data_IF_326800086966
#
_entry.id   IF_326800086966
#
_cell.length_a   1.000
_cell.length_b   1.000
_cell.length_c   1.000
_cell.angle_alpha   90.00
_cell.angle_beta   90.00
_cell.angle_gamma   90.00
#
_symmetry.space_group_name_H-M   'P 1'
#
loop_
_entity.id
_entity.type
_entity.pdbx_description
1 polymer ?
#
# COMPACT_ATOMS: atom_id res chain seq x y z
N UNK A 1 47.12 33.85 -20.22
CA UNK A 1 46.62 34.96 -21.30
C UNK A 1 46.98 34.13 -22.42
N UNK A 2 45.14 33.87 -23.25
CA UNK A 2 45.16 35.12 -24.39
C UNK A 2 46.32 35.19 -25.52
N UNK A 3 46.18 33.84 -26.83
CA UNK A 3 45.82 34.29 -27.96
C UNK A 3 45.71 32.93 -28.77
N UNK A 4 45.06 32.89 -29.59
CA UNK A 4 44.64 33.79 -31.00
C UNK A 4 45.48 33.98 -31.90
N UNK A 5 45.29 33.75 -33.09
CA UNK A 5 44.00 33.80 -34.45
C UNK A 5 44.99 32.77 -35.58
N UNK A 6 44.04 31.80 -36.81
CA UNK A 6 42.78 32.46 -36.88
C UNK A 6 42.25 31.03 -37.47
N UNK A 7 42.30 30.30 -38.22
CA UNK A 7 40.50 30.65 -39.42
C UNK A 7 39.41 30.02 -39.30
N UNK A 8 38.18 29.78 -39.98
CA UNK A 8 37.81 30.29 -41.63
C UNK A 8 37.78 29.66 -42.89
N UNK A 9 36.96 29.10 -43.96
CA UNK A 9 35.69 29.85 -44.38
C UNK A 9 34.89 29.11 -44.92
N UNK A 10 33.62 28.95 -45.16
CA UNK A 10 32.34 29.20 -46.27
C UNK A 10 31.33 29.52 -45.58
N UNK A 11 30.70 30.15 -46.65
CA UNK A 11 28.89 30.41 -46.18
C UNK A 11 28.17 29.98 -47.06
N UNK A 12 26.86 30.23 -46.46
CA UNK A 12 25.50 30.02 -46.94
C UNK A 12 24.90 30.36 -45.90
N UNK A 13 23.49 30.83 -45.74
CA UNK A 13 22.78 31.73 -46.83
C UNK A 13 21.96 30.51 -47.48
N UNK A 14 20.40 30.94 -47.01
CA UNK A 14 19.23 30.22 -47.69
C UNK A 14 18.08 29.62 -46.99
N UNK A 15 17.28 30.89 -46.57
CA UNK A 15 16.24 30.29 -46.65
C UNK A 15 15.26 29.27 -45.21
N UNK A 16 14.54 29.60 -44.66
CA UNK A 16 13.37 28.96 -44.17
C UNK A 16 12.46 28.40 -45.44
N UNK A 17 12.71 26.94 -45.52
CA UNK A 17 11.55 26.39 -46.22
C UNK A 17 10.44 25.60 -45.46
N UNK A 18 9.57 25.90 -45.41
CA UNK A 18 8.24 25.65 -44.38
C UNK A 18 7.92 24.38 -45.08
N UNK A 19 8.02 23.31 -44.68
CA UNK A 19 7.50 21.68 -45.76
C UNK A 19 6.31 21.52 -45.84
N UNK A 20 5.13 22.34 -46.23
CA UNK A 20 3.79 22.18 -46.52
C UNK A 20 3.71 20.99 -46.98
N UNK A 21 3.21 19.72 -46.35
CA UNK A 21 2.45 18.71 -46.83
C UNK A 21 1.06 18.97 -47.21
N UNK A 22 1.13 18.75 -48.23
CA UNK A 22 -0.14 19.01 -48.96
C UNK A 22 -0.90 17.41 -48.34
N UNK A 23 -1.97 17.46 -47.71
CA UNK A 23 -2.97 16.79 -47.47
C UNK A 23 -3.42 16.32 -48.77
N UNK A 24 -4.17 14.83 -49.11
CA UNK A 24 -4.22 14.40 -50.58
C UNK A 24 -6.19 14.71 -50.48
N UNK A 25 -6.70 15.06 -51.87
CA UNK A 25 -8.21 15.72 -51.77
C UNK A 25 -8.77 14.31 -51.45
N UNK A 26 -9.59 14.26 -50.65
CA UNK A 26 -10.20 13.16 -50.48
C UNK A 26 -11.89 13.19 -51.16
N UNK A 27 -12.30 11.81 -52.28
CA UNK A 27 -12.85 11.92 -53.01
C UNK A 27 -14.39 11.98 -52.80
N UNK A 28 -15.34 13.42 -52.98
CA UNK A 28 -17.11 13.34 -52.44
C UNK A 28 -17.51 11.97 -53.35
N UNK A 29 -17.93 10.47 -52.60
CA UNK A 29 -18.40 9.76 -52.79
C UNK A 29 -19.53 9.68 -51.73
N UNK A 30 -20.63 10.11 -52.35
CA UNK A 30 -22.47 9.46 -51.51
C UNK A 30 -22.26 8.53 -50.61
N UNK A 31 -23.16 9.10 -49.33
CA UNK A 31 -23.82 8.09 -48.84
C UNK A 31 -23.24 6.62 -48.01
N UNK A 32 -22.21 6.31 -47.26
CA UNK A 32 -22.31 5.71 -46.23
C UNK A 32 -23.28 6.15 -44.29
N UNK A 33 -24.24 5.36 -44.66
CA UNK A 33 -25.02 6.03 -43.42
C UNK A 33 -23.99 5.31 -42.13
N UNK A 34 -22.89 5.65 -41.45
CA UNK A 34 -22.20 5.00 -40.73
C UNK A 34 -23.11 4.96 -39.15
N UNK A 35 -23.37 3.72 -39.26
CA UNK A 35 -23.99 3.49 -37.60
C UNK A 35 -22.94 3.65 -36.54
N UNK A 36 -23.68 4.93 -35.93
CA UNK A 36 -22.35 5.32 -34.77
C UNK A 36 -22.85 4.84 -33.73
N UNK A 37 -21.74 3.30 -33.50
CA UNK A 37 -22.13 2.66 -32.01
C UNK A 37 -21.06 3.01 -31.36
N UNK A 38 -22.10 3.90 -30.00
CA UNK A 38 -22.01 4.71 -29.09
C UNK A 38 -20.63 4.55 -28.29
N UNK A 39 -19.31 3.90 -28.50
CA UNK A 39 -18.62 3.76 -27.43
C UNK A 39 -17.57 4.61 -26.99
N UNK A 40 -18.12 5.59 -25.98
CA UNK A 40 -17.59 6.48 -25.20
C UNK A 40 -16.12 6.27 -24.82
N UNK A 41 -15.27 6.73 -25.75
CA UNK A 41 -13.60 7.22 -25.55
C UNK A 41 -13.60 7.89 -24.44
N UNK A 42 -13.94 7.41 -23.05
CA UNK A 42 -13.41 8.18 -21.87
C UNK A 42 -11.89 9.02 -22.26
N UNK A 43 -11.89 10.34 -22.18
CA UNK A 43 -10.54 11.00 -22.24
C UNK A 43 -9.56 10.34 -21.08
N UNK A 44 -8.16 10.02 -21.62
CA UNK A 44 -7.37 9.63 -20.89
C UNK A 44 -7.25 10.72 -19.75
N UNK A 45 -6.52 9.39 -18.36
CA UNK A 45 -6.76 10.50 -17.30
C UNK A 45 -5.81 11.55 -17.24
N UNK A 46 -6.15 12.53 -17.02
CA UNK A 46 -5.25 13.89 -16.68
C UNK A 46 -4.12 13.35 -15.89
N UNK A 47 -2.96 13.40 -16.57
CA UNK A 47 -1.65 13.10 -15.72
C UNK A 47 -1.14 14.33 -14.74
N UNK A 48 -1.70 14.66 -13.48
CA UNK A 48 -1.58 15.07 -12.14
C UNK A 48 0.06 14.95 -12.41
N UNK A 49 0.76 15.42 -12.41
CA UNK A 49 1.85 15.56 -11.61
C UNK A 49 2.18 15.59 -10.29
N UNK A 50 1.88 14.18 -9.74
CA UNK A 50 1.81 13.93 -8.27
C UNK A 50 3.79 14.37 -7.64
N UNK A 51 3.32 15.36 -6.88
CA UNK A 51 4.70 16.07 -6.46
C UNK A 51 4.63 14.85 -5.26
N UNK A 52 5.57 14.26 -5.40
CA UNK A 52 5.61 12.43 -4.18
C UNK A 52 6.44 13.25 -3.26
N UNK A 53 5.82 13.83 -2.38
CA UNK A 53 6.72 14.22 -1.08
C UNK A 53 6.68 12.50 -0.60
N UNK A 54 8.71 12.63 -0.15
CA UNK A 54 8.76 11.57 0.64
C UNK A 54 8.17 11.34 2.30
N UNK A 55 7.49 12.26 2.87
CA UNK A 55 7.53 12.24 4.52
C UNK A 55 6.09 11.92 4.44
N UNK A 56 6.00 10.92 6.01
CA UNK A 56 4.84 10.65 5.79
C UNK A 56 3.37 10.99 6.37
N UNK A 57 2.64 10.86 5.40
CA UNK A 57 0.91 11.61 5.38
C UNK A 57 0.29 11.46 6.42
N UNK A 58 0.77 10.13 7.56
CA UNK A 58 0.06 9.89 9.14
C UNK A 58 0.00 11.09 10.08
N UNK A 59 1.74 11.46 10.10
CA UNK A 59 2.64 11.76 11.29
C UNK A 59 3.33 12.63 10.84
N UNK A 60 3.85 13.45 9.77
CA UNK A 60 4.80 14.73 8.79
C UNK A 60 5.76 14.92 9.50
N UNK A 61 6.27 13.57 9.66
CA UNK A 61 7.63 13.44 10.32
C UNK A 61 8.42 12.25 9.97
N UNK A 62 9.56 12.22 9.14
CA UNK A 62 10.57 11.53 8.37
C UNK A 62 10.05 10.70 7.30
N UNK A 63 10.95 10.06 6.30
CA UNK A 63 10.45 9.99 4.89
C UNK A 63 9.50 8.69 5.58
N UNK A 64 8.43 8.40 4.64
CA UNK A 64 7.81 7.10 4.14
C UNK A 64 8.79 5.84 3.95
N UNK A 65 8.89 5.17 4.49
CA UNK A 65 9.92 4.04 4.21
C UNK A 65 8.49 3.06 4.68
N UNK A 66 9.01 1.73 4.69
CA UNK A 66 8.77 0.13 5.07
C UNK A 66 8.56 0.40 6.28
N UNK A 67 10.05 0.82 7.36
CA UNK A 67 10.27 0.95 7.88
C UNK A 67 8.94 1.72 9.12
N UNK A 68 9.43 2.79 8.31
CA UNK A 68 8.47 4.27 8.86
C UNK A 68 7.09 3.50 9.18
N UNK A 69 6.17 3.48 7.86
CA UNK A 69 4.90 2.73 8.30
C UNK A 69 4.60 1.76 9.57
N UNK A 70 5.22 0.83 9.43
CA UNK A 70 5.26 -0.45 10.96
C UNK A 70 5.79 -0.25 11.60
N UNK A 71 6.85 0.72 11.74
CA UNK A 71 7.61 0.91 13.22
C UNK A 71 7.32 2.30 13.74
N UNK A 72 8.26 3.56 12.72
CA UNK A 72 8.43 4.67 13.35
C UNK A 72 7.23 5.19 13.36
N UNK A 73 6.62 5.52 12.37
CA UNK A 73 4.83 6.38 12.67
C UNK A 73 4.75 6.49 14.09
N UNK A 74 3.96 7.62 14.26
CA UNK A 74 3.21 7.89 15.40
C UNK A 74 2.16 6.80 15.77
N UNK A 75 1.47 7.08 14.55
CA UNK A 75 0.11 5.84 15.07
C UNK A 75 0.48 4.41 15.16
N UNK A 76 2.02 4.41 14.62
CA UNK A 76 2.00 2.62 14.89
C UNK A 76 3.18 2.65 15.99
N UNK A 77 3.71 3.32 16.53
CA UNK A 77 3.79 3.35 18.00
C UNK A 77 2.96 3.09 18.71
N UNK A 78 2.01 4.06 19.08
CA UNK A 78 0.74 4.40 19.71
C UNK A 78 -0.08 3.24 19.67
N UNK A 79 -0.24 3.07 18.59
CA UNK A 79 -0.52 0.89 17.95
C UNK A 79 0.48 0.10 18.90
N UNK A 80 1.77 -0.05 19.11
CA UNK A 80 2.37 -1.08 19.44
C UNK A 80 2.58 -0.52 21.66
N UNK A 81 2.38 0.65 21.29
CA UNK A 81 2.10 1.26 22.84
C UNK A 81 1.14 0.28 23.88
N UNK A 82 -0.07 0.71 22.96
CA UNK A 82 -1.62 -0.17 23.60
C UNK A 82 -1.35 -1.60 23.24
N UNK A 83 -0.75 -2.20 22.41
CA UNK A 83 -0.73 -3.42 22.35
C UNK A 83 0.19 -4.39 23.17
N UNK A 84 1.38 -3.71 23.99
CA UNK A 84 2.31 -3.99 25.10
C UNK A 84 1.16 -4.21 26.24
N UNK A 85 0.05 -3.59 26.86
CA UNK A 85 -0.52 -4.39 27.80
C UNK A 85 -1.26 -5.76 27.58
N UNK A 86 -1.77 -6.43 26.52
CA UNK A 86 -2.53 -7.21 26.46
C UNK A 86 -1.17 -8.42 26.21
N UNK A 87 -0.12 -7.84 24.74
CA UNK A 87 1.26 -8.99 24.72
C UNK A 87 2.35 -8.82 25.37
N UNK A 88 3.08 -9.70 25.75
CA UNK A 88 4.26 -9.82 26.14
C UNK A 88 4.94 -9.25 24.75
N UNK A 89 5.28 -8.50 24.29
CA UNK A 89 6.17 -7.85 23.51
C UNK A 89 7.52 -7.20 23.67
N UNK A 90 8.65 -7.28 22.57
CA UNK A 90 10.03 -6.62 23.10
C UNK A 90 9.54 -5.28 23.67
N UNK A 91 10.71 -4.38 24.50
CA UNK A 91 10.98 -3.16 24.57
C UNK A 91 11.10 -2.46 22.86
N UNK A 92 10.98 -1.21 23.15
CA UNK A 92 10.63 -0.22 22.48
C UNK A 92 12.12 -0.35 21.41
N UNK A 93 13.23 -0.17 22.46
CA UNK A 93 14.55 0.29 22.08
C UNK A 93 14.57 -1.12 21.04
N UNK A 94 13.99 -2.48 20.99
CA UNK A 94 14.79 -3.42 19.92
C UNK A 94 14.36 -3.50 18.58
N UNK A 95 12.92 -2.31 18.48
CA UNK A 95 12.52 -2.04 16.93
C UNK A 95 13.18 -1.06 16.40
N UNK A 96 14.54 -0.74 16.68
CA UNK A 96 15.72 0.13 16.61
C UNK A 96 15.89 -0.61 14.78
N UNK A 97 15.64 0.36 14.10
CA UNK A 97 16.72 0.01 12.20
C UNK A 97 17.88 0.09 12.09
N UNK A 98 18.02 -1.40 11.64
CA UNK A 98 19.40 -2.05 11.77
C UNK A 98 19.95 -2.36 10.16
N UNK A 99 19.22 -1.45 9.06
CA UNK A 99 19.50 -1.76 7.92
C UNK A 99 18.21 -1.92 7.49
N UNK A 100 18.54 -2.69 5.88
CA UNK A 100 17.76 -3.11 5.33
C UNK A 100 16.83 -4.76 6.03
N UNK A 101 17.66 -5.63 6.67
CA UNK A 101 17.42 -6.54 6.93
C UNK A 101 16.86 -6.48 8.63
N UNK A 102 16.76 -5.60 8.69
CA UNK A 102 16.04 -4.81 10.19
C UNK A 102 15.00 -6.03 10.81
N UNK A 103 13.93 -6.61 9.94
CA UNK A 103 12.96 -7.80 10.61
C UNK A 103 13.38 -8.47 10.36
N UNK A 104 14.59 -9.36 9.87
CA UNK A 104 14.87 -10.96 10.09
C UNK A 104 15.78 -10.75 11.38
N UNK A 105 16.46 -9.43 11.57
CA UNK A 105 17.07 -9.46 12.37
C UNK A 105 16.42 -9.35 13.90
N UNK A 106 15.38 -8.23 14.28
CA UNK A 106 14.13 -8.50 15.00
C UNK A 106 13.71 -9.95 15.18
N UNK A 107 13.11 -10.75 14.34
CA UNK A 107 12.62 -12.23 14.32
C UNK A 107 13.41 -12.84 14.89
N UNK A 108 14.93 -12.95 14.61
CA UNK A 108 15.89 -13.99 15.04
C UNK A 108 16.35 -13.95 16.39
N UNK A 109 15.94 -12.88 17.07
CA UNK A 109 15.98 -12.60 18.49
C UNK A 109 14.95 -13.33 19.24
N UNK A 110 14.16 -13.49 18.43
CA UNK A 110 12.80 -14.45 19.86
C UNK A 110 11.90 -15.31 19.54
N UNK A 111 11.58 -16.21 20.50
CA UNK A 111 10.80 -17.31 20.13
C UNK A 111 9.79 -17.41 19.01
N UNK A 112 9.05 -18.14 18.71
CA UNK A 112 8.15 -18.75 17.58
C UNK A 112 6.79 -17.95 17.54
N UNK A 113 6.33 -17.76 19.30
CA UNK A 113 5.18 -17.21 19.91
C UNK A 113 5.38 -15.82 19.41
N UNK A 114 6.40 -15.05 19.84
CA UNK A 114 6.47 -13.70 19.82
C UNK A 114 7.31 -13.50 18.66
N UNK A 115 7.86 -14.43 17.73
CA UNK A 115 7.63 -13.71 16.40
C UNK A 115 6.60 -14.10 15.70
N UNK A 116 5.59 -14.50 15.82
CA UNK A 116 3.80 -14.56 15.21
C UNK A 116 3.41 -13.12 15.66
N UNK A 117 3.55 -12.77 16.91
CA UNK A 117 3.16 -11.59 17.53
C UNK A 117 3.84 -10.75 17.16
N UNK A 118 4.98 -10.58 16.62
CA UNK A 118 5.66 -9.29 16.30
C UNK A 118 5.09 -9.63 14.45
N UNK A 119 4.82 -10.07 13.73
CA UNK A 119 4.47 -10.22 12.49
C UNK A 119 2.93 -9.90 12.86
N UNK A 120 1.71 -9.82 13.45
CA UNK A 120 0.87 -10.19 13.54
C UNK A 120 0.90 -8.20 13.69
N UNK A 121 1.13 -8.03 14.78
CA UNK A 121 1.52 -6.48 14.77
C UNK A 121 1.73 -5.67 13.89
N UNK A 122 2.84 -5.92 12.84
CA UNK A 122 3.45 -5.33 12.11
C UNK A 122 1.96 -5.03 11.01
N UNK A 123 1.75 -6.11 10.67
CA UNK A 123 0.48 -5.94 9.94
C UNK A 123 -0.72 -5.32 10.20
N UNK A 124 -1.14 -5.55 11.13
CA UNK A 124 -2.20 -4.56 11.93
C UNK A 124 -1.58 -3.29 12.12
N UNK A 125 -0.57 -3.28 12.28
CA UNK A 125 0.44 -1.85 11.45
C UNK A 125 0.21 -1.25 10.42
N UNK A 126 -0.04 -1.84 9.48
CA UNK A 126 0.30 -1.25 7.51
C UNK A 126 -1.32 -1.43 7.40
N UNK A 127 -2.39 -2.42 8.38
CA UNK A 127 -3.66 -1.97 8.16
C UNK A 127 -4.14 -0.60 8.61
N UNK A 128 -3.67 -0.57 9.43
CA UNK A 128 -4.14 1.39 10.44
C UNK A 128 -3.38 2.37 9.52
N UNK A 129 -2.14 2.05 8.60
CA UNK A 129 -1.86 2.85 7.21
C UNK A 129 -2.56 3.15 6.39
N UNK A 130 -3.09 1.95 5.87
CA UNK A 130 -3.92 1.93 4.70
C UNK A 130 -5.62 2.21 4.99
N UNK A 131 -6.00 1.94 6.19
CA UNK A 131 -6.92 2.53 6.63
C UNK A 131 -7.69 4.43 6.48
N UNK A 132 -5.84 4.50 6.88
CA UNK A 132 -6.05 6.45 6.95
C UNK A 132 -6.00 6.69 5.82
N UNK A 133 -5.26 6.46 4.44
CA UNK A 133 -4.90 6.24 2.99
C UNK A 133 -5.74 6.38 2.31
N UNK A 134 -6.57 5.06 2.49
CA UNK A 134 -7.35 4.51 1.04
C UNK A 134 -8.39 4.17 1.47
N UNK A 135 -8.88 4.36 2.99
CA UNK A 135 -10.41 4.40 3.19
C UNK A 135 -10.83 5.22 4.22
N UNK A 136 -11.81 5.13 5.15
CA UNK A 136 -12.76 6.04 5.97
C UNK A 136 -11.96 6.50 6.89
N UNK A 137 -10.69 6.17 7.22
CA UNK A 137 -10.09 6.74 8.62
C UNK A 137 -10.62 6.08 9.74
N UNK A 138 -11.56 5.56 9.83
CA UNK A 138 -12.58 5.12 11.20
C UNK A 138 -11.64 3.93 11.79
N UNK A 139 -10.98 3.32 11.91
CA UNK A 139 -9.96 2.31 12.79
C UNK A 139 -9.42 3.04 13.81
N UNK A 140 -9.57 2.30 15.19
CA UNK A 140 -9.00 3.04 15.98
C UNK A 140 -8.16 1.94 16.17
N UNK A 141 -7.11 2.56 17.18
CA UNK A 141 -6.39 2.10 17.70
C UNK A 141 -6.88 0.81 18.76
N UNK A 142 -8.13 1.38 19.36
CA UNK A 142 -8.37 0.38 20.73
C UNK A 142 -9.12 -0.76 19.91
N UNK A 143 -9.61 -0.54 18.87
CA UNK A 143 -10.36 -1.50 17.90
C UNK A 143 -9.55 -2.58 17.57
N UNK A 144 -8.04 -2.19 16.90
CA UNK A 144 -7.63 -2.89 16.40
C UNK A 144 -6.60 -3.87 17.58
N UNK A 145 -6.81 -3.59 18.86
CA UNK A 145 -6.25 -3.94 20.07
C UNK A 145 -7.32 -5.31 20.22
N UNK A 146 -8.54 -5.09 20.32
CA UNK A 146 -9.28 -6.15 20.48
C UNK A 146 -9.55 -6.98 19.41
N UNK A 147 -9.23 -6.09 18.63
CA UNK A 147 -8.92 -7.45 16.96
C UNK A 147 -8.05 -8.72 17.10
N UNK A 148 -7.03 -7.95 17.68
CA UNK A 148 -5.97 -8.84 17.75
C UNK A 148 -5.69 -9.72 18.71
N UNK A 149 -6.17 -9.24 19.98
CA UNK A 149 -6.64 -10.21 21.37
C UNK A 149 -7.54 -11.21 20.80
N UNK A 150 -8.48 -10.97 20.56
CA UNK A 150 -9.50 -12.16 19.88
C UNK A 150 -9.00 -13.24 18.81
N UNK A 151 -8.41 -12.79 18.28
CA UNK A 151 -7.92 -13.52 16.66
C UNK A 151 -6.56 -14.46 17.01
N UNK A 152 -6.26 -13.46 18.31
CA UNK A 152 -5.08 -14.85 18.86
C UNK A 152 -5.82 -15.71 20.09
N UNK A 153 -6.93 -15.50 20.42
CA UNK A 153 -8.04 -16.47 21.07
C UNK A 153 -8.83 -17.51 20.30
N UNK A 154 -8.88 -16.96 19.35
CA UNK A 154 -9.53 -17.72 18.13
C UNK A 154 -8.43 -18.81 17.43
N UNK A 155 -7.08 -18.65 17.31
CA UNK A 155 -5.70 -19.50 16.59
C UNK A 155 -5.90 -20.22 17.80
N UNK A 156 -5.82 -19.96 19.03
CA UNK A 156 -5.46 -20.79 20.13
C UNK A 156 -6.56 -21.98 20.57
N UNK A 157 -7.65 -21.24 19.92
CA UNK A 157 -8.90 -22.34 20.17
C UNK A 157 -9.10 -23.50 19.17
N UNK A 158 -8.76 -23.31 17.85
CA UNK A 158 -8.20 -23.33 16.47
C UNK A 158 -7.73 -25.37 16.50
N UNK A 159 -5.91 -24.50 17.07
CA UNK A 159 -5.01 -25.15 17.32
C UNK A 159 -5.18 -26.61 18.37
N UNK A 160 -5.67 -26.16 19.44
CA UNK A 160 -6.61 -26.91 20.52
C UNK A 160 -7.32 -27.64 19.95
N UNK A 161 -8.46 -27.42 18.82
CA UNK A 161 -9.56 -28.34 18.35
C UNK A 161 -8.81 -29.40 17.46
N UNK A 162 -7.95 -29.21 16.68
CA UNK A 162 -7.22 -30.27 16.09
C UNK A 162 -6.21 -30.59 16.54
N UNK A 163 -5.38 -30.45 17.56
CA UNK A 163 -4.77 -31.89 18.44
C UNK A 163 -6.26 -32.60 19.25
N UNK A 164 -7.27 -32.51 19.45
CA UNK A 164 -8.13 -33.06 20.26
C UNK A 164 -8.88 -34.35 19.26
N UNK A 165 -8.78 -33.74 17.50
CA UNK A 165 -9.65 -34.29 16.68
C UNK A 165 -8.75 -35.85 16.66
N UNK A 166 -8.93 -36.69 17.51
CA UNK A 166 -8.58 -38.15 16.91
C UNK A 166 -9.70 -38.99 16.12
N UNK A 167 -9.67 -38.55 15.08
CA UNK A 167 -10.99 -39.51 13.96
C UNK A 167 -11.95 -39.30 14.07
N UNK A 168 -12.51 -37.95 13.65
CA UNK A 168 -14.46 -37.55 13.84
C UNK A 168 -14.19 -36.87 12.54
N UNK A 169 -14.79 -36.87 11.39
CA UNK A 169 -15.21 -36.21 11.01
C UNK A 169 -16.85 -35.78 10.81
N UNK A 170 -16.75 -34.35 10.99
CA UNK A 170 -17.89 -34.20 11.43
C UNK A 170 -18.99 -32.74 10.61
N UNK A 171 -19.10 -32.92 9.31
CA UNK A 171 -19.71 -31.24 8.91
C UNK A 171 -21.40 -31.56 9.31
N UNK A 172 -21.74 -30.88 10.41
CA UNK A 172 -22.84 -30.24 11.38
C UNK A 172 -22.78 -29.06 12.22
N UNK A 173 -23.26 -28.09 11.34
CA UNK A 173 -23.78 -26.93 12.38
C UNK A 173 -25.15 -26.80 11.85
N UNK A 174 -26.13 -27.49 12.80
CA UNK A 174 -27.59 -27.04 11.94
C UNK A 174 -28.04 -25.41 12.52
N UNK A 175 -28.86 -24.85 12.05
CA UNK A 175 -28.77 -23.58 12.31
C UNK A 175 -30.19 -23.29 13.61
N UNK A 176 -29.76 -22.15 14.25
CA UNK A 176 -30.95 -21.44 15.26
C UNK A 176 -30.90 -20.00 15.11
N UNK A 177 -31.80 -19.62 14.32
CA UNK A 177 -32.07 -18.59 14.16
C UNK A 177 -33.43 -18.50 15.01
N UNK A 178 -34.19 -17.74 15.83
CA UNK A 178 -34.95 -17.69 16.74
C UNK A 178 -35.80 -16.56 16.64
N UNK A 179 -36.59 -16.86 15.65
CA UNK A 179 -37.62 -15.50 15.78
C UNK A 179 -38.72 -15.08 16.59
N UNK A 180 -38.80 -14.13 17.27
CA UNK A 180 -39.64 -13.32 18.18
C UNK A 180 -40.83 -13.04 17.65
N UNK A 181 -42.12 -13.41 18.23
CA UNK A 181 -43.11 -12.89 17.35
C UNK A 181 -43.93 -12.00 18.89
N UNK A 182 -44.87 -11.18 18.43
CA UNK A 182 -45.53 -9.89 19.33
C UNK A 182 -46.57 -11.14 20.21
#
# INVERSE_FOLDING_TARGET
MRRWQRNQSEEASGGERSLVIAAPAIPRSHNTRMLMTSRTLRPPPIRRTIVQDSVCDICGNGEEDEYHVVISCTKSKAFRFAMRKEWRLPEEKEFWYTGTDWLQILLDKYDSEIRKKILLLLWRAWFLRDNCIHSDGKETISRSVMFLVQYEEEIRNLSLSVVGQGNKSCWSLSASMQTHHT
#
